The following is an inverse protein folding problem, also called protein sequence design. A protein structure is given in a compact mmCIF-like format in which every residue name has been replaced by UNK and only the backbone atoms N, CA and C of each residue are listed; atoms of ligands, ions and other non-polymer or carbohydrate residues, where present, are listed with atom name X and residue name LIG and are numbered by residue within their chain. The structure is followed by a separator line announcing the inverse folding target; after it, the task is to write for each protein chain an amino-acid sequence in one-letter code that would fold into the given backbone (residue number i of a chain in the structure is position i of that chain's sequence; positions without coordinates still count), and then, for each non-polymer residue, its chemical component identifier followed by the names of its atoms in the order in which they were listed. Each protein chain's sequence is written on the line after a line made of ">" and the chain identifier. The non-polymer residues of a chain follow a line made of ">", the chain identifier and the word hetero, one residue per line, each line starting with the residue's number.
data_IF_032699780891
#
_entry.id   IF_032699780891
#
_cell.length_a   1.000
_cell.length_b   1.000
_cell.length_c   1.000
_cell.angle_alpha   90.00
_cell.angle_beta   90.00
_cell.angle_gamma   90.00
#
_symmetry.space_group_name_H-M   'P 1'
#
loop_
_entity.id
_entity.type
_entity.pdbx_description
1 polymer ?
#
# COMPACT_ATOMS: atom_id res chain seq x y z
N UNK A 1 135.79 -36.91 -31.87
CA UNK A 1 134.85 -36.84 -33.03
C UNK A 1 134.43 -38.18 -32.83
N UNK A 2 133.05 -38.81 -32.24
CA UNK A 2 131.41 -38.05 -32.17
C UNK A 2 130.99 -38.01 -31.15
N UNK A 3 130.12 -36.79 -31.00
CA UNK A 3 129.69 -36.95 -29.86
C UNK A 3 127.97 -37.31 -30.61
N UNK A 4 127.18 -37.34 -29.86
CA UNK A 4 125.61 -37.72 -30.31
C UNK A 4 125.08 -39.57 -30.35
N UNK A 5 124.62 -39.97 -29.59
CA UNK A 5 123.27 -40.83 -29.27
C UNK A 5 123.07 -41.67 -28.19
N UNK A 6 123.68 -40.85 -27.40
CA UNK A 6 122.87 -41.54 -25.46
C UNK A 6 121.88 -39.76 -25.14
N UNK A 7 121.59 -39.52 -26.08
CA UNK A 7 119.70 -38.89 -25.87
C UNK A 7 118.91 -39.65 -26.44
N UNK A 8 118.56 -40.34 -26.16
CA UNK A 8 116.83 -40.84 -26.76
C UNK A 8 116.28 -41.98 -25.90
N UNK A 9 116.79 -43.02 -25.40
CA UNK A 9 115.87 -44.65 -24.40
C UNK A 9 115.47 -43.66 -23.50
N UNK A 10 115.62 -43.30 -22.28
CA UNK A 10 115.85 -42.94 -20.87
C UNK A 10 114.45 -42.17 -21.30
N UNK A 11 114.54 -40.81 -21.99
CA UNK A 11 113.89 -39.61 -22.83
C UNK A 11 112.75 -40.22 -23.21
N UNK A 12 112.38 -41.33 -23.95
CA UNK A 12 112.00 -42.00 -24.60
C UNK A 12 110.37 -42.79 -23.76
N UNK A 13 111.27 -43.10 -22.74
CA UNK A 13 110.49 -44.12 -21.68
C UNK A 13 110.16 -43.18 -20.29
N UNK A 14 110.41 -42.33 -20.44
CA UNK A 14 109.95 -41.46 -19.46
C UNK A 14 108.71 -40.81 -20.33
N UNK A 15 108.81 -40.26 -21.41
CA UNK A 15 107.88 -39.39 -22.29
C UNK A 15 106.47 -40.95 -22.60
N UNK A 16 106.90 -41.76 -22.71
CA UNK A 16 106.08 -42.60 -22.80
C UNK A 16 105.20 -43.21 -21.53
N UNK A 17 105.92 -43.19 -20.27
CA UNK A 17 105.27 -42.97 -19.62
C UNK A 17 104.12 -41.90 -18.82
N UNK A 18 104.98 -40.80 -19.21
CA UNK A 18 104.41 -39.35 -18.98
C UNK A 18 102.78 -39.55 -19.68
N UNK A 19 103.21 -40.10 -21.21
CA UNK A 19 101.74 -40.47 -21.39
C UNK A 19 100.67 -41.16 -22.01
N UNK A 20 101.16 -42.51 -21.31
CA UNK A 20 100.29 -43.36 -20.45
C UNK A 20 99.85 -42.84 -18.94
N UNK A 21 100.29 -41.98 -18.27
CA UNK A 21 99.59 -41.65 -16.98
C UNK A 21 98.80 -40.04 -17.79
N UNK A 22 99.36 -39.70 -18.35
CA UNK A 22 98.00 -38.47 -19.13
C UNK A 22 97.03 -39.00 -19.79
N UNK A 23 97.24 -39.96 -20.30
CA UNK A 23 96.06 -40.95 -20.61
C UNK A 23 95.07 -41.27 -19.65
N UNK A 24 95.51 -42.45 -18.50
CA UNK A 24 94.94 -42.64 -17.62
C UNK A 24 94.21 -41.32 -16.48
N UNK A 25 94.85 -40.15 -16.38
CA UNK A 25 94.58 -39.40 -15.96
C UNK A 25 92.97 -38.37 -16.71
N UNK A 26 93.37 -38.57 -17.84
CA UNK A 26 92.28 -38.00 -19.30
C UNK A 26 91.24 -38.81 -18.91
N UNK A 27 91.32 -40.21 -19.02
CA UNK A 27 89.97 -41.21 -19.14
C UNK A 27 89.84 -40.90 -17.61
N UNK A 28 90.10 -40.83 -16.50
CA UNK A 28 89.52 -41.09 -15.29
C UNK A 28 88.91 -39.37 -15.12
N UNK A 29 89.50 -38.19 -15.73
CA UNK A 29 88.62 -37.22 -15.72
C UNK A 29 87.30 -37.33 -16.51
N UNK A 30 87.20 -38.05 -18.00
CA UNK A 30 86.61 -38.42 -18.40
C UNK A 30 85.16 -38.85 -17.82
N UNK A 31 85.57 -40.45 -17.36
CA UNK A 31 84.59 -41.07 -16.90
C UNK A 31 83.91 -40.25 -15.15
N UNK A 32 84.85 -39.72 -14.70
CA UNK A 32 83.99 -38.59 -13.56
C UNK A 32 83.41 -37.84 -14.26
N UNK A 33 83.73 -36.81 -15.26
CA UNK A 33 82.74 -35.87 -15.80
C UNK A 33 81.47 -36.58 -16.36
N UNK A 34 81.13 -37.58 -16.71
CA UNK A 34 80.39 -38.63 -17.09
C UNK A 34 80.01 -39.23 -16.25
N UNK A 35 80.67 -39.66 -14.61
CA UNK A 35 79.30 -39.76 -13.92
C UNK A 35 78.59 -38.84 -13.53
N UNK A 36 79.26 -37.39 -12.77
CA UNK A 36 78.52 -36.25 -12.46
C UNK A 36 77.50 -36.19 -13.28
N UNK A 37 77.58 -35.94 -14.83
CA UNK A 37 76.70 -35.78 -15.71
C UNK A 37 75.54 -36.59 -15.99
N UNK A 38 75.31 -37.75 -15.58
CA UNK A 38 74.32 -38.51 -15.40
C UNK A 38 73.86 -38.36 -14.31
N UNK A 39 74.80 -38.15 -12.79
CA UNK A 39 74.15 -37.55 -11.45
C UNK A 39 73.15 -36.54 -11.66
N UNK A 40 73.99 -35.46 -12.27
CA UNK A 40 72.95 -34.52 -12.52
C UNK A 40 71.61 -34.80 -13.79
N UNK A 41 71.82 -35.39 -14.06
CA UNK A 41 70.43 -35.71 -15.27
C UNK A 41 69.12 -36.26 -14.25
N UNK A 42 69.94 -37.23 -13.51
CA UNK A 42 69.03 -38.00 -12.50
C UNK A 42 68.29 -36.99 -11.79
N UNK A 43 69.26 -36.39 -11.05
CA UNK A 43 68.98 -35.52 -10.19
C UNK A 43 67.82 -34.39 -11.03
N UNK A 44 67.85 -33.71 -12.10
CA UNK A 44 66.98 -32.75 -13.00
C UNK A 44 65.49 -33.90 -13.07
N UNK A 45 65.54 -34.72 -13.81
CA UNK A 45 64.95 -35.57 -13.75
C UNK A 45 64.10 -36.03 -12.83
N UNK A 46 64.56 -35.91 -11.74
CA UNK A 46 63.33 -35.81 -10.24
C UNK A 46 63.28 -34.56 -9.86
N UNK A 47 63.51 -33.27 -10.34
CA UNK A 47 63.21 -32.02 -9.79
C UNK A 47 62.21 -31.88 -10.64
N UNK A 48 62.43 -31.76 -11.98
CA UNK A 48 60.98 -31.91 -13.06
C UNK A 48 59.69 -33.06 -13.23
N UNK A 49 60.06 -34.44 -12.25
CA UNK A 49 58.86 -35.04 -11.78
C UNK A 49 58.33 -34.30 -10.11
N UNK A 50 59.18 -33.96 -9.51
CA UNK A 50 58.93 -33.22 -8.10
C UNK A 50 58.05 -32.22 -8.55
N UNK A 51 58.57 -31.05 -9.33
CA UNK A 51 57.50 -30.09 -9.74
C UNK A 51 56.92 -30.30 -10.35
N UNK A 52 56.30 -31.27 -11.25
CA UNK A 52 54.90 -31.71 -12.13
C UNK A 52 54.07 -32.01 -11.03
N UNK A 53 54.76 -32.89 -9.91
CA UNK A 53 53.73 -33.87 -8.90
C UNK A 53 53.34 -32.31 -8.16
N UNK A 54 53.92 -31.16 -7.46
CA UNK A 54 53.68 -30.09 -6.74
C UNK A 54 52.43 -29.14 -7.89
N UNK A 55 53.05 -29.02 -9.48
CA UNK A 55 52.03 -28.42 -9.56
C UNK A 55 50.57 -28.86 -10.08
N UNK A 56 50.36 -29.98 -10.59
CA UNK A 56 49.37 -30.91 -10.11
C UNK A 56 48.41 -31.07 -8.83
N UNK A 57 49.22 -31.01 -8.04
CA UNK A 57 48.77 -30.74 -6.54
C UNK A 57 47.67 -29.54 -6.28
N UNK A 58 48.52 -28.39 -6.51
CA UNK A 58 48.47 -26.80 -6.82
C UNK A 58 46.91 -26.53 -7.80
N UNK A 59 46.93 -26.93 -8.69
CA UNK A 59 45.89 -26.57 -9.63
C UNK A 59 44.84 -28.07 -9.15
N UNK A 60 44.75 -29.39 -8.60
CA UNK A 60 43.66 -30.07 -7.92
C UNK A 60 43.17 -29.04 -6.68
N UNK A 61 43.56 -27.78 -5.89
CA UNK A 61 43.62 -27.22 -5.18
C UNK A 61 42.77 -26.10 -5.17
N UNK A 62 43.43 -25.50 -6.47
CA UNK A 62 42.41 -24.14 -6.90
C UNK A 62 41.51 -24.68 -7.47
N UNK A 63 41.00 -25.81 -7.81
CA UNK A 63 39.74 -26.14 -8.55
C UNK A 63 39.00 -26.66 -7.16
N UNK A 64 39.03 -27.37 -6.24
CA UNK A 64 38.00 -27.36 -5.35
C UNK A 64 37.77 -25.90 -5.02
N UNK A 65 39.19 -24.84 -4.36
CA UNK A 65 38.55 -24.03 -3.89
C UNK A 65 37.35 -22.86 -4.73
N UNK A 66 37.75 -22.95 -6.23
CA UNK A 66 36.96 -22.36 -7.22
C UNK A 66 35.83 -23.14 -7.38
N UNK A 67 35.67 -24.50 -7.23
CA UNK A 67 34.02 -25.47 -6.92
C UNK A 67 33.48 -24.56 -5.79
N UNK A 68 34.15 -24.58 -4.57
CA UNK A 68 33.42 -24.37 -3.28
C UNK A 68 32.76 -23.21 -3.15
N UNK A 69 34.00 -22.41 -4.46
CA UNK A 69 33.28 -20.36 -4.22
C UNK A 69 32.10 -20.36 -5.25
N UNK A 70 31.88 -21.15 -6.23
CA UNK A 70 30.98 -21.11 -6.96
C UNK A 70 29.72 -21.77 -6.25
N UNK A 71 29.65 -22.68 -5.78
CA UNK A 71 28.58 -23.60 -4.89
C UNK A 71 28.06 -22.56 -3.78
N UNK A 72 29.21 -21.76 -2.71
CA UNK A 72 28.22 -20.93 -1.73
C UNK A 72 27.53 -19.77 -2.39
N UNK A 73 28.35 -19.12 -3.89
CA UNK A 73 27.73 -17.85 -4.79
C UNK A 73 26.27 -18.64 -4.91
N UNK A 74 25.91 -19.65 -5.53
CA UNK A 74 24.51 -20.39 -5.79
C UNK A 74 23.71 -19.72 -4.90
N UNK A 75 24.31 -20.47 -3.78
CA UNK A 75 23.15 -20.47 -2.61
C UNK A 75 23.13 -19.01 -1.94
N UNK A 76 24.14 -17.84 -2.21
CA UNK A 76 23.53 -16.60 -2.05
C UNK A 76 23.08 -16.04 -2.76
N UNK A 77 22.51 -16.61 -3.92
CA UNK A 77 21.82 -16.15 -5.23
C UNK A 77 20.45 -16.52 -4.90
N UNK A 78 20.16 -17.94 -4.28
CA UNK A 78 19.26 -18.35 -4.45
C UNK A 78 18.55 -18.02 -3.21
N UNK A 79 18.80 -17.70 -1.66
CA UNK A 79 18.63 -16.96 -0.59
C UNK A 79 18.05 -15.76 -1.07
N UNK A 80 18.97 -14.60 -2.01
CA UNK A 80 19.01 -13.48 -1.82
C UNK A 80 17.34 -12.66 -3.07
N UNK A 81 17.25 -14.44 -4.29
CA UNK A 81 15.74 -14.45 -4.77
C UNK A 81 15.12 -14.94 -3.95
N UNK A 82 14.95 -15.48 -2.97
CA UNK A 82 13.69 -15.71 -2.01
C UNK A 82 13.64 -14.60 -1.37
N UNK A 83 14.82 -14.08 -0.57
CA UNK A 83 14.06 -12.48 -0.01
C UNK A 83 13.54 -11.61 -0.63
N UNK A 84 14.06 -11.76 -1.82
CA UNK A 84 13.50 -10.70 -3.01
C UNK A 84 11.59 -10.98 -3.08
N UNK A 85 11.54 -12.21 -3.90
CA UNK A 85 10.10 -12.74 -3.97
C UNK A 85 9.35 -12.33 -2.54
N UNK A 86 9.79 -13.01 -1.87
CA UNK A 86 8.79 -12.68 -0.29
C UNK A 86 8.70 -10.90 -0.03
N UNK A 87 9.67 -10.27 -0.06
CA UNK A 87 9.80 -8.71 -0.46
C UNK A 87 8.28 -8.35 -1.31
N UNK A 88 8.53 -8.67 -2.84
CA UNK A 88 7.89 -8.45 -3.39
C UNK A 88 6.17 -8.53 -3.11
N UNK A 89 6.43 -10.31 -3.13
CA UNK A 89 4.48 -10.55 -2.44
C UNK A 89 4.51 -9.69 -1.43
N UNK A 90 4.78 -8.97 -0.51
CA UNK A 90 4.17 -8.06 0.37
C UNK A 90 3.94 -7.26 -0.09
N UNK A 91 4.64 -6.23 -1.29
CA UNK A 91 4.55 -5.27 -1.59
C UNK A 91 3.43 -5.13 -2.58
N UNK A 92 3.39 -6.59 -3.10
CA UNK A 92 2.03 -6.66 -3.97
C UNK A 92 0.98 -7.04 -3.03
N UNK A 93 0.77 -7.58 -1.99
CA UNK A 93 -0.36 -7.29 -0.94
C UNK A 93 -0.95 -6.01 -0.51
N UNK A 94 0.45 -5.59 0.22
CA UNK A 94 -0.04 -3.89 0.69
C UNK A 94 -0.71 -3.26 -0.58
N UNK A 95 -0.10 -3.30 -1.49
CA UNK A 95 -0.98 -2.60 -2.63
C UNK A 95 -1.97 -2.90 -3.19
N UNK A 96 -2.56 -4.59 -3.07
CA UNK A 96 -3.98 -4.76 -3.25
C UNK A 96 -5.16 -4.14 -1.90
N UNK A 97 -4.22 -4.20 -0.60
CA UNK A 97 -5.15 -3.44 0.61
C UNK A 97 -5.28 -2.20 0.04
N UNK A 98 -4.31 -1.44 -0.62
CA UNK A 98 -4.37 0.29 -0.87
C UNK A 98 -5.54 0.60 -1.42
N UNK A 99 -5.71 -0.37 -2.71
CA UNK A 99 -6.45 -0.51 -3.95
C UNK A 99 -7.96 -0.69 -3.37
N UNK A 100 -8.16 -1.82 -2.67
CA UNK A 100 -9.43 -2.01 -1.53
C UNK A 100 -9.98 -1.04 -0.96
N UNK A 101 -8.97 -0.37 0.04
CA UNK A 101 -9.30 0.78 0.90
C UNK A 101 -9.76 2.12 0.35
N UNK A 102 -9.15 2.24 -1.65
CA UNK A 102 -9.60 3.24 -2.15
C UNK A 102 -10.81 3.26 -2.20
N UNK A 103 -11.20 2.22 -2.94
CA UNK A 103 -12.48 1.59 -3.32
C UNK A 103 -13.43 1.94 -2.49
N UNK A 104 -13.80 1.45 -1.55
CA UNK A 104 -14.49 1.61 0.34
C UNK A 104 -14.30 3.16 -0.08
N UNK A 105 -13.34 4.00 -0.09
CA UNK A 105 -13.39 5.33 0.73
C UNK A 105 -13.97 6.22 0.06
N UNK A 106 -14.41 5.73 -1.42
CA UNK A 106 -15.25 6.44 -2.15
C UNK A 106 -16.20 5.82 -2.23
N UNK A 107 -16.47 5.15 -2.08
CA UNK A 107 -18.33 4.19 -1.53
C UNK A 107 -18.64 5.40 -0.45
N UNK A 108 -17.81 5.20 0.53
CA UNK A 108 -18.26 5.92 1.95
C UNK A 108 -18.17 7.54 1.46
N UNK A 109 -17.33 8.12 0.78
CA UNK A 109 -17.86 9.00 0.55
C UNK A 109 -19.57 9.32 -0.29
N UNK A 110 -19.98 8.89 -1.10
CA UNK A 110 -21.26 8.36 -1.72
C UNK A 110 -22.12 8.43 -0.61
N UNK A 111 -22.31 7.42 0.57
CA UNK A 111 -23.19 7.75 1.41
C UNK A 111 -23.06 8.32 2.17
N UNK A 112 -21.98 9.12 2.70
CA UNK A 112 -21.83 10.49 3.51
C UNK A 112 -22.45 12.18 2.61
N UNK A 113 -22.14 11.49 1.72
CA UNK A 113 -23.03 12.87 0.70
C UNK A 113 -24.67 12.67 0.66
N UNK A 114 -25.09 11.40 0.26
CA UNK A 114 -26.25 11.56 0.56
C UNK A 114 -27.47 11.48 2.03
N UNK A 115 -26.28 11.06 3.46
CA UNK A 115 -26.82 11.45 4.80
C UNK A 115 -26.70 12.74 4.54
N UNK A 116 -25.62 13.83 4.31
CA UNK A 116 -25.94 15.07 4.09
C UNK A 116 -26.78 15.97 3.54
N UNK A 117 -27.71 14.86 2.13
CA UNK A 117 -28.40 15.40 1.48
C UNK A 117 -30.23 15.31 2.13
N UNK A 118 -30.26 13.76 3.04
CA UNK A 118 -30.89 13.82 3.72
C UNK A 118 -31.36 14.96 5.21
N UNK A 119 -30.36 15.72 5.77
CA UNK A 119 -30.44 16.26 6.61
C UNK A 119 -30.69 17.84 5.81
N UNK A 120 -29.73 17.90 4.56
CA UNK A 120 -30.61 19.12 4.33
C UNK A 120 -31.67 19.40 3.78
N UNK A 121 -32.59 18.15 3.17
CA UNK A 121 -34.29 18.33 2.96
C UNK A 121 -34.57 18.30 4.26
N UNK A 122 -34.52 17.48 5.48
CA UNK A 122 -35.06 17.78 6.65
C UNK A 122 -35.32 19.43 7.09
N UNK A 123 -33.99 20.03 6.70
CA UNK A 123 -34.01 21.58 7.10
C UNK A 123 -34.21 22.17 5.95
N UNK A 124 -35.07 21.89 5.06
CA UNK A 124 -35.51 22.68 3.97
C UNK A 124 -37.06 22.12 3.97
N UNK A 125 -37.41 21.39 4.99
CA UNK A 125 -38.79 21.05 5.14
C UNK A 125 -39.20 21.52 6.68
N UNK A 126 -38.35 22.12 7.51
CA UNK A 126 -38.47 23.02 8.76
C UNK A 126 -38.65 24.39 8.43
N UNK A 127 -37.66 24.59 7.50
CA UNK A 127 -37.47 26.57 7.08
C UNK A 127 -39.07 26.53 6.31
N UNK A 128 -39.50 25.82 5.35
CA UNK A 128 -41.10 25.73 4.62
C UNK A 128 -41.94 25.81 5.57
N UNK A 129 -41.93 25.34 6.56
CA UNK A 129 -43.06 24.81 7.39
C UNK A 129 -43.08 25.89 7.94
N UNK A 130 -41.92 26.33 8.64
CA UNK A 130 -42.25 27.56 9.31
C UNK A 130 -42.56 28.76 8.38
N UNK A 131 -42.23 29.27 7.43
CA UNK A 131 -43.33 30.00 6.27
C UNK A 131 -44.55 30.11 6.10
N UNK A 132 -45.11 28.02 6.37
CA UNK A 132 -46.41 28.37 5.99
C UNK A 132 -47.31 28.42 7.50
N UNK A 133 -46.54 28.70 8.84
CA UNK A 133 -46.77 28.85 9.82
C UNK A 133 -47.08 30.34 9.89
N UNK A 134 -45.97 31.12 9.31
CA UNK A 134 -46.62 32.99 9.21
C UNK A 134 -47.32 33.43 8.21
N UNK A 135 -47.44 32.13 7.24
CA UNK A 135 -48.63 32.52 6.44
C UNK A 135 -50.09 32.15 7.07
N UNK A 136 -49.94 31.77 8.22
CA UNK A 136 -51.65 31.14 9.05
C UNK A 136 -51.92 32.48 9.66
N UNK A 137 -50.55 32.86 10.23
CA UNK A 137 -50.80 34.19 10.99
C UNK A 137 -51.34 35.40 10.53
N UNK A 138 -50.74 35.37 9.21
CA UNK A 138 -51.09 36.43 7.96
C UNK A 138 -52.85 36.52 7.46
N UNK A 139 -53.05 34.88 7.45
CA UNK A 139 -54.76 34.66 7.09
C UNK A 139 -55.42 35.08 7.91
N UNK A 140 -55.35 34.43 8.90
CA UNK A 140 -55.99 34.66 10.30
C UNK A 140 -56.34 36.46 10.52
N UNK A 141 -55.13 37.31 10.12
CA UNK A 141 -55.41 38.58 10.44
C UNK A 141 -56.29 39.38 9.59
N UNK A 142 -56.19 38.74 8.17
CA UNK A 142 -57.40 39.31 7.01
C UNK A 142 -58.45 38.45 7.02
N UNK A 143 -58.78 37.51 7.60
CA UNK A 143 -59.93 37.13 8.17
C UNK A 143 -60.04 37.76 9.04
N UNK A 144 -60.10 38.24 9.93
CA UNK A 144 -59.90 39.09 11.54
C UNK A 144 -60.14 40.74 11.17
N UNK A 145 -59.35 41.45 10.33
CA UNK A 145 -59.32 42.81 10.10
C UNK A 145 -59.50 43.55 9.64
N UNK A 146 -60.70 43.18 8.71
CA UNK A 146 -61.58 43.63 7.50
C UNK A 146 -62.59 44.42 7.63
N UNK A 147 -62.02 46.06 7.78
CA UNK A 147 -63.43 46.87 6.87
C UNK A 147 -63.27 46.83 5.47
N UNK A 148 -62.69 46.05 5.00
CA UNK A 148 -62.09 46.30 3.46
C UNK A 148 -63.76 45.39 2.40
N UNK A 149 -63.77 46.09 1.24
CA UNK A 149 -64.99 45.37 0.57
C UNK A 149 -64.76 44.10 0.20
N UNK A 150 -66.05 43.11 0.86
CA UNK A 150 -66.00 41.56 0.47
C UNK A 150 -64.83 41.02 -0.66
N UNK A 151 -64.88 41.40 -1.55
CA UNK A 151 -64.10 40.71 -2.80
C UNK A 151 -63.09 40.94 -2.91
N UNK A 152 -62.41 42.09 -2.15
CA UNK A 152 -60.51 42.30 -2.20
C UNK A 152 -60.19 41.17 -0.65
N UNK A 153 -61.28 40.34 0.05
CA UNK A 153 -60.87 39.74 1.12
C UNK A 153 -61.20 38.39 0.89
N UNK A 154 -61.81 38.58 0.09
CA UNK A 154 -61.77 36.70 -0.92
C UNK A 154 -60.66 36.26 -1.75
N UNK A 155 -60.53 36.95 -2.41
CA UNK A 155 -58.95 37.21 -3.71
C UNK A 155 -57.80 37.17 -2.31
N UNK A 156 -57.48 37.75 -1.64
CA UNK A 156 -55.98 37.93 -0.44
C UNK A 156 -56.18 36.41 0.19
N UNK A 157 -56.97 36.03 0.81
CA UNK A 157 -57.10 34.48 1.39
C UNK A 157 -57.10 33.89 0.07
N UNK A 158 -57.99 33.84 -1.12
CA UNK A 158 -57.68 32.79 -1.59
C UNK A 158 -55.70 32.32 -1.99
N UNK A 159 -55.57 33.85 -2.72
CA UNK A 159 -53.63 33.15 -2.91
C UNK A 159 -53.04 33.06 -1.56
N UNK A 160 -53.41 33.65 -0.62
CA UNK A 160 -52.55 32.84 0.73
C UNK A 160 -52.73 31.18 0.62
N UNK A 161 -54.14 31.10 0.90
CA UNK A 161 -54.50 29.74 0.88
C UNK A 161 -53.69 29.05 -0.22
N UNK A 162 -53.69 29.44 -1.22
CA UNK A 162 -52.81 28.29 -2.79
C UNK A 162 -51.53 28.19 -2.18
N UNK A 163 -50.75 29.50 -2.24
CA UNK A 163 -49.22 29.46 -1.83
C UNK A 163 -48.96 28.92 -0.65
N UNK A 164 -49.96 28.37 0.75
CA UNK A 164 -49.38 27.58 1.38
C UNK A 164 -49.60 25.72 0.96
N UNK A 165 -51.13 25.53 -0.02
CA UNK A 165 -50.55 24.59 -0.73
C UNK A 165 -49.40 23.97 -1.47
N UNK A 166 -49.25 25.08 -2.00
CA UNK A 166 -47.82 24.97 -2.97
C UNK A 166 -46.55 24.67 -2.50
N UNK A 167 -46.44 25.07 -0.62
CA UNK A 167 -45.31 24.96 0.05
C UNK A 167 -45.40 23.47 0.38
N UNK A 168 -46.75 23.31 1.30
CA UNK A 168 -46.86 21.71 1.17
C UNK A 168 -46.67 20.64 0.51
N UNK A 169 -47.12 21.18 -0.88
CA UNK A 169 -46.63 19.96 -1.90
C UNK A 169 -45.43 20.28 -2.14
N UNK A 170 -44.66 20.97 -1.88
CA UNK A 170 -43.21 21.23 -1.50
C UNK A 170 -42.57 20.34 -0.47
N UNK A 171 -42.92 20.56 0.74
CA UNK A 171 -42.26 19.94 1.76
C UNK A 171 -42.83 18.17 1.41
N UNK A 172 -43.74 17.39 0.90
CA UNK A 172 -44.01 16.09 0.28
C UNK A 172 -43.16 15.81 -0.66
N UNK A 173 -42.64 16.62 -1.71
CA UNK A 173 -41.73 15.95 -2.20
C UNK A 173 -40.83 16.06 -1.65
N UNK A 174 -40.18 17.01 -0.62
CA UNK A 174 -38.33 16.41 -0.12
C UNK A 174 -38.65 15.05 1.40
N UNK A 175 -39.82 15.20 1.19
CA UNK A 175 -40.05 13.61 2.53
C UNK A 175 -40.06 12.93 1.58
N UNK A 176 -40.69 12.53 0.79
CA UNK A 176 -40.80 11.42 -0.43
C UNK A 176 -39.24 11.45 -0.73
N UNK A 177 -38.55 12.39 -1.33
CA UNK A 177 -36.96 12.15 -1.59
C UNK A 177 -36.42 12.10 -0.18
N UNK A 178 -36.85 11.91 0.38
CA UNK A 178 -35.56 11.83 2.00
C UNK A 178 -35.97 10.07 2.54
N UNK A 179 -37.21 10.07 2.14
CA UNK A 179 -37.57 8.06 2.37
C UNK A 179 -37.22 7.23 1.61
N UNK A 180 -36.32 7.86 0.31
CA UNK A 180 -35.60 7.04 -0.84
C UNK A 180 -34.18 7.26 -1.04
N UNK A 181 -33.61 8.13 -0.41
CA UNK A 181 -32.52 8.85 -0.32
C UNK A 181 -31.96 7.48 1.35
N UNK A 182 -33.19 7.81 2.46
CA UNK A 182 -33.09 6.95 3.59
C UNK A 182 -32.73 5.52 3.44
N UNK A 183 -33.80 4.97 2.70
CA UNK A 183 -33.62 2.99 1.48
C UNK A 183 -32.24 3.07 1.20
N UNK A 184 -32.13 4.14 0.84
CA UNK A 184 -30.87 3.63 -0.43
C UNK A 184 -29.68 3.70 0.57
N UNK A 185 -29.57 4.35 1.81
CA UNK A 185 -28.42 4.40 3.16
C UNK A 185 -28.09 3.77 3.57
N UNK A 186 -29.40 2.56 4.64
CA UNK A 186 -29.91 1.69 4.77
C UNK A 186 -29.64 0.44 4.25
N UNK A 187 -30.02 0.35 2.82
CA UNK A 187 -29.29 -1.15 2.35
C UNK A 187 -27.61 -1.31 2.06
N UNK A 188 -27.19 0.00 2.08
CA UNK A 188 -25.89 0.63 1.49
C UNK A 188 -25.12 0.26 3.15
N UNK A 189 -25.65 0.44 4.18
CA UNK A 189 -25.23 -0.16 5.38
C UNK A 189 -25.36 -1.36 5.90
N UNK A 190 -26.00 -2.14 5.18
CA UNK A 190 -25.85 -3.76 5.36
C UNK A 190 -24.99 -4.41 4.35
N UNK A 191 -24.69 -3.99 3.45
CA UNK A 191 -23.93 -4.75 1.93
C UNK A 191 -22.76 -4.23 2.06
N UNK A 192 -22.17 -2.69 2.61
CA UNK A 192 -21.15 -2.07 2.51
C UNK A 192 -21.09 -1.68 4.23
N UNK A 193 -19.86 -2.07 4.87
CA UNK A 193 -19.04 -1.86 5.68
C UNK A 193 -18.45 -2.57 7.04
N UNK A 194 -17.13 -3.27 6.80
CA UNK A 194 -15.93 -2.91 8.03
C UNK A 194 -16.34 -1.53 7.72
N UNK A 195 -16.52 -0.78 8.69
CA UNK A 195 -16.75 0.88 8.99
C UNK A 195 -15.51 0.50 10.32
N UNK A 196 -14.58 -0.17 10.30
CA UNK A 196 -13.89 0.05 11.66
C UNK A 196 -12.64 0.68 11.10
N UNK A 197 -11.96 0.77 9.67
CA UNK A 197 -10.94 1.49 9.19
C UNK A 197 -10.81 3.37 8.73
N UNK A 198 -12.28 3.27 8.48
CA UNK A 198 -12.79 4.53 8.57
C UNK A 198 -14.00 5.40 9.21
N UNK A 199 -13.95 4.88 10.49
CA UNK A 199 -13.92 5.86 11.72
C UNK A 199 -15.52 6.42 12.36
N UNK A 200 -16.84 5.57 12.07
CA UNK A 200 -17.98 5.67 12.80
C UNK A 200 -17.61 4.79 14.10
N UNK A 201 -18.08 4.60 15.08
CA UNK A 201 -17.35 3.53 16.16
C UNK A 201 -19.12 2.53 16.12
N UNK A 202 -19.18 0.91 15.97
CA UNK A 202 -20.41 0.60 16.04
C UNK A 202 -21.42 0.67 16.80
N UNK A 203 -21.73 1.27 18.14
CA UNK A 203 -22.46 2.10 18.74
C UNK A 203 -22.89 3.07 17.83
N UNK A 204 -22.09 4.36 17.23
CA UNK A 204 -23.04 5.06 16.10
C UNK A 204 -23.28 4.97 15.31
N UNK A 205 -22.72 3.72 14.24
CA UNK A 205 -23.49 3.19 13.10
C UNK A 205 -24.99 2.51 13.72
N UNK A 206 -25.11 2.01 14.55
CA UNK A 206 -26.37 1.37 15.42
C UNK A 206 -27.33 2.47 15.58
N UNK A 207 -27.12 3.39 16.24
CA UNK A 207 -27.69 4.84 16.53
C UNK A 207 -28.29 5.58 14.91
N UNK A 208 -27.01 5.45 14.19
CA UNK A 208 -27.56 6.24 12.58
C UNK A 208 -28.32 5.53 12.03
N UNK A 209 -28.77 4.12 11.91
CA UNK A 209 -29.73 2.78 11.49
C UNK A 209 -30.98 3.49 12.27
N UNK A 210 -31.40 3.23 13.22
CA UNK A 210 -32.40 3.73 14.58
C UNK A 210 -32.80 4.89 14.40
N UNK A 211 -32.25 5.81 14.09
CA UNK A 211 -32.32 7.45 13.59
C UNK A 211 -33.28 7.33 12.31
N UNK A 212 -32.47 6.80 11.40
CA UNK A 212 -32.93 6.53 9.92
C UNK A 212 -33.96 5.79 9.78
N UNK A 213 -34.11 4.81 10.34
CA UNK A 213 -35.34 4.00 10.57
C UNK A 213 -36.37 4.87 11.12
N UNK A 214 -36.11 5.38 12.18
CA UNK A 214 -37.51 5.90 13.08
C UNK A 214 -37.95 7.25 11.83
N UNK A 215 -36.77 8.35 10.82
CA UNK A 215 -37.46 9.21 10.56
C UNK A 215 -37.92 8.63 8.71
N UNK A 216 -37.47 7.13 8.15
CA UNK A 216 -37.93 6.70 7.42
C UNK A 216 -39.83 5.90 7.61
N UNK A 217 -40.28 5.96 8.90
CA UNK A 217 -41.18 5.74 9.07
C UNK A 217 -42.59 6.82 9.51
N UNK A 218 -41.79 8.36 9.85
CA UNK A 218 -43.03 9.42 9.96
C UNK A 218 -43.81 10.00 8.56
N UNK A 219 -44.90 9.15 8.98
CA UNK A 219 -46.47 9.62 7.91
C UNK A 219 -46.31 11.01 7.81
N UNK A 220 -46.17 11.16 6.92
CA UNK A 220 -46.39 12.47 6.18
C UNK A 220 -48.04 12.87 5.77
N UNK A 221 -49.00 13.62 6.26
CA UNK A 221 -49.95 13.42 5.48
C UNK A 221 -50.32 14.88 4.45
N UNK A 222 -50.80 14.08 3.39
CA UNK A 222 -51.21 14.95 2.33
C UNK A 222 -52.23 16.13 2.61
N UNK A 223 -51.92 17.38 2.05
CA UNK A 223 -53.13 18.28 1.94
C UNK A 223 -54.14 18.09 0.81
N UNK A 224 -54.92 17.30 0.72
CA UNK A 224 -55.85 17.16 -0.30
C UNK A 224 -56.55 18.34 -1.04
N UNK A 225 -57.14 19.13 -0.05
CA UNK A 225 -57.99 20.80 -0.51
C UNK A 225 -57.71 21.60 0.27
N UNK A 226 -57.55 23.14 -0.41
CA UNK A 226 -57.01 24.18 0.02
C UNK A 226 -58.55 24.93 0.69
N UNK A 227 -59.28 24.05 1.29
CA UNK A 227 -60.37 24.51 2.30
C UNK A 227 -59.86 23.61 3.85
N UNK A 228 -58.96 22.88 3.47
CA UNK A 228 -58.61 21.85 5.38
C UNK A 228 -57.07 21.95 5.23
N UNK A 229 -56.34 23.26 5.31
CA UNK A 229 -55.34 23.41 4.99
C UNK A 229 -54.64 23.91 6.40
N UNK A 230 -55.94 24.67 7.31
CA UNK A 230 -55.76 24.84 9.06
C UNK A 230 -55.79 23.63 10.07
N UNK A 231 -56.33 22.46 9.72
CA UNK A 231 -56.59 21.05 10.13
C UNK A 231 -54.91 20.10 10.09
N UNK A 232 -54.84 19.98 8.57
CA UNK A 232 -53.83 20.07 8.53
C UNK A 232 -52.16 19.84 8.24
N UNK A 233 -52.09 21.23 8.16
CA UNK A 233 -50.95 21.93 8.98
C UNK A 233 -50.59 22.02 10.53
N UNK A 234 -51.75 21.45 11.35
CA UNK A 234 -51.31 21.29 12.38
C UNK A 234 -51.13 19.75 12.83
N UNK A 235 -51.17 18.77 12.43
CA UNK A 235 -50.85 17.35 11.93
C UNK A 235 -49.41 17.44 11.25
N UNK A 236 -49.36 18.22 10.29
CA UNK A 236 -47.76 18.75 9.73
C UNK A 236 -46.94 18.87 10.87
N UNK A 237 -47.45 19.70 11.63
CA UNK A 237 -46.89 20.43 12.57
C UNK A 237 -46.03 19.58 14.06
N UNK A 238 -46.86 18.76 14.35
CA UNK A 238 -46.62 16.94 15.20
C UNK A 238 -45.30 16.56 14.78
N UNK A 239 -45.54 15.80 13.29
CA UNK A 239 -44.33 15.36 12.18
C UNK A 239 -43.13 16.16 11.88
N UNK A 240 -43.49 17.52 11.84
CA UNK A 240 -41.93 18.06 11.28
C UNK A 240 -41.31 18.09 12.60
N UNK A 241 -42.17 18.40 13.84
CA UNK A 241 -41.86 18.69 15.26
C UNK A 241 -40.47 17.63 15.60
N UNK A 242 -41.25 16.16 15.53
CA UNK A 242 -40.59 14.73 15.47
C UNK A 242 -39.32 14.69 14.11
N UNK A 243 -39.39 14.85 13.51
CA UNK A 243 -38.30 15.15 12.38
C UNK A 243 -36.96 16.27 12.91
N UNK A 244 -37.54 17.45 13.53
CA UNK A 244 -36.35 17.89 14.02
C UNK A 244 -35.95 17.39 14.82
N UNK A 245 -36.42 16.66 15.93
CA UNK A 245 -35.86 16.04 17.46
C UNK A 245 -34.23 15.10 16.62
N UNK A 246 -35.17 14.63 15.98
CA UNK A 246 -33.62 13.65 15.21
C UNK A 246 -33.22 14.02 14.78
N UNK A 247 -33.46 15.01 14.09
CA UNK A 247 -32.18 15.98 12.95
C UNK A 247 -30.96 15.80 14.34
N UNK A 248 -31.37 16.84 15.37
CA UNK A 248 -30.31 17.10 15.88
C UNK A 248 -29.73 16.00 16.89
N UNK A 249 -30.15 14.54 16.86
CA UNK A 249 -29.30 13.37 16.93
C UNK A 249 -28.05 12.73 15.90
N UNK A 250 -28.94 13.30 15.09
CA UNK A 250 -27.68 12.72 13.59
C UNK A 250 -26.00 13.23 14.30
N UNK A 251 -25.23 12.10 14.26
CA UNK A 251 -23.97 12.46 14.36
C UNK A 251 -23.41 12.42 13.01
N UNK A 252 -23.47 13.67 12.70
CA UNK A 252 -22.91 14.26 11.42
C UNK A 252 -21.82 14.63 11.48
N UNK A 253 -20.88 15.32 12.55
CA UNK A 253 -19.76 15.33 13.16
C UNK A 253 -18.74 13.72 12.92
N UNK A 254 -19.57 12.50 13.05
CA UNK A 254 -18.78 11.79 12.87
C UNK A 254 -18.61 10.97 11.64
N UNK A 255 -19.10 10.97 10.39
CA UNK A 255 -19.34 11.02 9.47
C UNK A 255 -18.20 11.10 8.38
N UNK A 256 -17.18 11.66 9.15
CA UNK A 256 -16.16 12.34 8.38
C UNK A 256 -14.84 10.73 8.99
N UNK A 257 -14.34 10.52 8.00
CA UNK A 257 -13.35 9.52 8.12
C UNK A 257 -12.07 9.99 9.14
N UNK A 258 -12.05 8.66 9.96
CA UNK A 258 -11.00 9.25 10.97
C UNK A 258 -9.69 9.28 10.74
N UNK A 259 -9.60 8.24 9.38
CA UNK A 259 -8.15 8.31 8.69
C UNK A 259 -8.16 8.26 7.41
N UNK A 260 -7.68 9.38 6.51
CA UNK A 260 -7.72 9.09 5.05
C UNK A 260 -6.78 8.21 4.97
N UNK A 261 -7.14 7.64 3.20
CA UNK A 261 -5.66 7.03 2.85
C UNK A 261 -4.01 7.28 2.58
N UNK A 262 -4.83 9.04 2.57
CA UNK A 262 -2.95 10.13 2.26
C UNK A 262 -2.60 9.91 4.32
N UNK A 263 -3.12 9.50 5.26
CA UNK A 263 -2.76 9.37 6.56
C UNK A 263 -2.46 8.29 6.95
N UNK A 264 -3.17 7.31 6.53
CA UNK A 264 -2.75 5.64 6.43
C UNK A 264 -1.10 5.64 6.04
N UNK A 265 -1.11 6.00 4.29
CA UNK A 265 0.15 6.08 3.62
C UNK A 265 1.51 6.72 4.35
N UNK A 266 0.99 8.08 5.27
CA UNK A 266 1.86 8.94 6.04
C UNK A 266 2.10 7.90 7.23
N UNK A 267 1.32 6.83 7.56
CA UNK A 267 1.83 6.37 8.87
C UNK A 267 3.16 5.33 8.63
N UNK A 268 2.36 4.73 7.24
CA UNK A 268 3.31 3.66 6.77
C UNK A 268 5.01 3.98 6.62
N UNK A 269 4.99 5.54 6.05
CA UNK A 269 6.14 6.08 6.15
C UNK A 269 7.04 6.26 7.33
N UNK A 270 5.90 6.95 8.87
CA UNK A 270 6.66 7.19 9.46
C UNK A 270 6.89 5.69 10.27
N UNK A 271 6.86 4.73 10.24
CA UNK A 271 6.74 3.25 10.64
C UNK A 271 8.46 2.87 9.93
N UNK A 272 8.29 3.14 8.68
CA UNK A 272 9.38 3.07 8.20
C UNK A 272 10.00 3.44 8.47
N UNK A 273 10.60 4.54 8.54
CA UNK A 273 11.62 5.58 8.89
C UNK A 273 12.32 4.94 10.60
N UNK A 274 11.40 4.78 11.27
CA UNK A 274 11.61 4.54 12.86
C UNK A 274 11.99 2.75 13.00
N UNK A 275 12.32 2.48 12.04
CA UNK A 275 12.64 1.06 11.85
C UNK A 275 13.94 0.58 11.44
N UNK A 276 14.42 2.03 10.40
CA UNK A 276 15.54 2.36 10.11
C UNK A 276 16.50 3.45 11.19
N UNK A 277 16.00 3.67 12.34
CA UNK A 277 16.22 4.25 13.43
C UNK A 277 17.30 3.77 14.28
N UNK A 278 17.49 2.66 14.46
CA UNK A 278 18.24 1.63 15.44
C UNK A 278 19.91 1.77 15.00
N UNK A 279 19.90 2.04 13.60
CA UNK A 279 21.47 2.04 13.08
C UNK A 279 22.05 3.60 12.67
N UNK A 280 22.98 4.41 14.04
CA UNK A 280 23.75 5.09 14.23
C UNK A 280 24.59 5.07 15.35
#
# INVERSE_FOLDING_TARGET
>A
MDFVEEIDEKSLTENLNLNELTGELRDGITETYASMMKSLRKNQKKKIRNLKRKKNRLENRFLKELEEERMKLKMEEEEMRKSLEEALEKQVETSKELIEMNKREKENRVIVEMIFDIARNWTDIDFWFSQILGMQEVLKSVEENSDEKEHKKGNSAAMIRHRMKKKADLIQRLHDSNIELVEKVLDSLKETLDFVVFGIEETNRNGLSVFLNSMMNIQFLTLDSEQLIDSGINQMKETVFEIRELLFQLPLYQLRPRKSIRQYLWDQIDSFDQSHSICF
#
